data_IF_869857556471
#
_entry.id   IF_869857556471
#
_cell.length_a   1.000
_cell.length_b   1.000
_cell.length_c   1.000
_cell.angle_alpha   90.00
_cell.angle_beta   90.00
_cell.angle_gamma   90.00
#
_symmetry.space_group_name_H-M   'P 1'
#
loop_
_entity.id
_entity.type
_entity.pdbx_description
1 polymer ?
#
# COMPACT_ATOMS: atom_id res chain seq x y z
N UNK A 1 -19.76 3.39 0.33
CA UNK A 1 -20.62 3.76 0.79
C UNK A 1 -21.09 4.72 -0.26
N UNK A 2 -21.96 4.76 -1.45
CA UNK A 2 -22.28 5.85 -2.37
C UNK A 2 -22.71 7.04 -1.76
N UNK A 3 -22.89 8.69 -1.70
CA UNK A 3 -23.66 9.48 -1.49
C UNK A 3 -23.97 10.54 -2.33
N UNK A 4 -24.83 10.71 -2.45
CA UNK A 4 -24.89 12.41 -3.58
C UNK A 4 -24.16 13.51 -2.80
N UNK A 5 -23.55 13.95 -3.88
CA UNK A 5 -22.78 15.28 -3.35
C UNK A 5 -23.55 16.07 -2.62
N UNK A 6 -25.01 16.88 -2.86
CA UNK A 6 -25.75 17.04 -2.03
C UNK A 6 -26.14 17.05 -0.80
N UNK A 7 -25.86 15.58 -0.41
CA UNK A 7 -26.34 14.49 0.47
C UNK A 7 -25.11 14.76 1.49
N UNK A 8 -23.84 15.16 1.05
CA UNK A 8 -22.85 14.99 1.93
C UNK A 8 -22.93 16.49 2.86
N UNK A 9 -22.70 16.00 4.31
CA UNK A 9 -22.72 16.84 5.27
C UNK A 9 -21.28 16.95 6.11
N UNK A 10 -20.99 18.05 5.98
CA UNK A 10 -19.34 18.31 6.27
C UNK A 10 -18.87 17.93 7.90
N UNK A 11 -20.04 17.77 9.12
CA UNK A 11 -19.93 16.94 9.81
C UNK A 11 -19.56 16.08 10.02
N UNK A 12 -19.47 14.81 9.42
CA UNK A 12 -20.18 13.87 8.87
C UNK A 12 -18.89 13.45 8.31
N UNK A 13 -17.68 14.17 7.67
CA UNK A 13 -16.61 13.84 7.01
C UNK A 13 -15.41 13.26 7.93
N UNK A 14 -15.54 13.39 9.17
CA UNK A 14 -14.58 12.43 10.13
C UNK A 14 -15.26 10.74 10.63
N UNK A 15 -16.46 11.22 10.04
CA UNK A 15 -16.87 9.56 9.84
C UNK A 15 -16.39 8.43 9.18
N UNK A 16 -15.68 8.83 7.49
CA UNK A 16 -15.39 8.53 6.53
C UNK A 16 -13.79 8.33 6.56
N UNK A 17 -13.03 7.07 6.39
CA UNK A 17 -11.82 6.48 6.60
C UNK A 17 -11.34 6.92 5.09
N UNK A 18 -12.07 7.50 4.19
CA UNK A 18 -11.36 7.96 2.79
C UNK A 18 -12.83 8.53 2.11
N UNK A 19 -13.00 9.99 1.32
CA UNK A 19 -14.19 10.01 1.02
C UNK A 19 -13.29 10.62 -0.28
N UNK A 20 -14.15 10.20 -1.85
CA UNK A 20 -13.51 10.44 -2.95
C UNK A 20 -14.46 11.15 -3.71
N UNK A 21 -13.79 12.17 -4.87
CA UNK A 21 -14.53 13.35 -5.26
C UNK A 21 -14.42 13.10 -6.83
N UNK A 22 -15.34 13.06 -7.69
CA UNK A 22 -15.10 13.11 -8.96
C UNK A 22 -15.52 14.28 -9.43
N UNK A 23 -15.39 14.89 -10.76
CA UNK A 23 -15.33 16.23 -11.28
C UNK A 23 -16.67 16.12 -11.75
N UNK A 24 -17.39 15.92 -11.46
CA UNK A 24 -19.36 16.03 -11.48
C UNK A 24 -19.69 15.83 -10.64
N UNK A 25 -18.81 16.30 -9.27
CA UNK A 25 -19.19 15.97 -7.92
C UNK A 25 -18.84 17.37 -7.46
N UNK A 26 -19.53 18.75 -6.85
CA UNK A 26 -19.33 19.76 -6.47
C UNK A 26 -18.71 19.39 -4.97
N UNK A 27 -17.38 19.50 -4.83
CA UNK A 27 -17.62 19.80 -3.08
C UNK A 27 -17.58 20.52 -2.38
N UNK A 28 -18.09 20.52 -1.18
CA UNK A 28 -18.14 21.29 0.02
C UNK A 28 -17.65 22.89 -0.12
N UNK A 29 -18.30 23.63 0.06
CA UNK A 29 -17.60 25.09 0.39
C UNK A 29 -16.93 25.07 1.99
N UNK A 30 -15.60 25.16 1.94
CA UNK A 30 -15.00 24.98 3.37
C UNK A 30 -14.74 23.73 3.35
N UNK A 31 -13.68 22.79 2.47
CA UNK A 31 -13.24 21.68 2.84
C UNK A 31 -13.10 21.14 4.36
N UNK A 32 -13.90 20.41 5.05
CA UNK A 32 -13.94 19.94 6.55
C UNK A 32 -12.90 19.49 6.68
N UNK A 33 -11.85 18.88 7.81
CA UNK A 33 -11.44 17.83 8.21
C UNK A 33 -11.42 16.27 7.76
N UNK A 34 -10.25 15.94 7.29
CA UNK A 34 -10.39 14.67 6.91
C UNK A 34 -9.29 14.33 5.83
N UNK A 35 -9.86 12.79 4.78
CA UNK A 35 -8.91 12.66 4.11
C UNK A 35 -9.42 12.35 3.11
N UNK A 36 -8.94 13.05 1.63
CA UNK A 36 -9.49 13.31 0.44
C UNK A 36 -9.16 12.34 -0.59
N UNK A 37 -9.52 12.28 -1.70
CA UNK A 37 -8.67 11.66 -3.30
C UNK A 37 -10.21 12.65 -3.99
N UNK A 38 -9.16 13.51 -5.10
CA UNK A 38 -10.44 14.15 -6.31
C UNK A 38 -9.71 13.90 -7.24
N UNK A 39 -10.60 13.81 -8.55
CA UNK A 39 -10.34 13.76 -9.70
C UNK A 39 -11.02 14.81 -10.42
N UNK A 40 -10.24 15.56 -10.70
CA UNK A 40 -10.73 17.35 -10.91
C UNK A 40 -11.67 17.93 -10.41
N UNK A 41 -12.38 17.64 -9.83
CA UNK A 41 -13.22 18.13 -9.09
C UNK A 41 -12.19 19.51 -7.82
N UNK A 42 -12.13 20.82 -7.61
CA UNK A 42 -11.39 21.50 -6.92
C UNK A 42 -12.09 21.92 -6.23
N UNK A 43 -12.21 21.49 -4.38
CA UNK A 43 -12.64 22.33 -3.10
C UNK A 43 -11.99 23.50 -3.74
N UNK A 44 -12.79 23.59 -2.21
CA UNK A 44 -12.36 25.51 -1.66
C UNK A 44 -12.01 25.62 0.04
N UNK A 45 -11.62 26.84 -0.06
CA UNK A 45 -11.28 27.11 1.62
C UNK A 45 -9.90 26.57 2.40
N UNK A 46 -9.57 26.90 3.05
CA UNK A 46 -8.13 26.78 3.68
C UNK A 46 -7.30 25.44 3.41
N UNK A 47 -7.95 24.49 3.54
CA UNK A 47 -7.87 23.13 3.65
C UNK A 47 -7.81 22.52 2.16
N UNK A 48 -8.05 23.34 0.96
CA UNK A 48 -7.84 23.21 -0.67
C UNK A 48 -6.70 22.76 -0.62
N UNK A 49 -6.09 21.81 -1.33
CA UNK A 49 -4.49 21.96 -1.43
C UNK A 49 -4.00 22.70 -3.24
N UNK A 50 -5.24 22.72 -3.33
CA UNK A 50 -5.09 23.64 -4.97
C UNK A 50 -6.43 24.84 -5.06
N UNK A 51 -6.15 25.65 -5.94
CA UNK A 51 -6.85 26.86 -6.38
C UNK A 51 -7.13 27.02 -7.59
N UNK A 52 -8.33 27.03 -8.75
CA UNK A 52 -8.48 27.29 -9.90
C UNK A 52 -7.85 28.38 -9.92
N UNK A 53 -7.35 28.54 -11.56
CA UNK A 53 -6.10 29.08 -12.27
C UNK A 53 -6.81 29.12 -13.62
N UNK A 54 -7.86 29.40 -13.88
CA UNK A 54 -8.40 29.46 -15.40
C UNK A 54 -8.73 28.29 -15.99
N UNK A 55 -9.29 28.10 -17.29
CA UNK A 55 -9.44 27.02 -18.08
C UNK A 55 -8.61 26.12 -18.19
N UNK A 56 -9.41 24.89 -18.67
CA UNK A 56 -8.71 23.49 -18.19
C UNK A 56 -7.71 23.68 -19.38
N UNK A 57 -6.45 22.50 -19.33
CA UNK A 57 -5.85 22.23 -20.64
C UNK A 57 -5.97 21.08 -21.35
N UNK A 58 -5.38 21.24 -22.57
CA UNK A 58 -5.37 20.19 -23.64
C UNK A 58 -4.64 19.54 -23.73
N UNK A 59 -4.42 18.16 -23.70
CA UNK A 59 -3.81 16.84 -23.99
C UNK A 59 -1.95 17.36 -23.34
N UNK A 60 -2.23 17.70 -21.60
CA UNK A 60 -0.62 17.80 -21.47
C UNK A 60 0.25 16.64 -21.35
N UNK A 61 1.10 17.00 -21.57
CA UNK A 61 2.25 15.69 -21.10
C UNK A 61 2.87 15.48 -20.14
N UNK A 62 2.64 14.22 -19.31
CA UNK A 62 3.47 14.36 -18.35
C UNK A 62 5.02 14.59 -18.59
N UNK A 63 5.51 15.04 -17.89
CA UNK A 63 7.09 15.61 -18.01
C UNK A 63 7.68 14.81 -17.06
N UNK A 64 7.67 15.13 -15.55
CA UNK A 64 8.15 14.32 -14.28
C UNK A 64 7.16 13.62 -13.78
N UNK A 65 7.68 13.31 -12.93
CA UNK A 65 6.88 13.10 -11.30
C UNK A 65 7.66 11.97 -10.27
N UNK A 66 7.54 12.54 -9.15
CA UNK A 66 8.12 12.29 -7.98
C UNK A 66 7.70 10.92 -7.00
N UNK A 67 9.20 10.07 -7.49
CA UNK A 67 9.32 8.70 -7.10
C UNK A 67 9.24 8.00 -6.02
N UNK A 68 9.53 9.21 -5.08
CA UNK A 68 10.04 9.17 -3.46
C UNK A 68 8.36 9.64 -2.96
N UNK A 69 6.98 9.81 -3.54
CA UNK A 69 6.01 10.61 -3.35
C UNK A 69 5.57 9.10 -2.52
N UNK A 70 4.96 8.59 -1.74
CA UNK A 70 4.20 7.68 -1.16
C UNK A 70 2.89 7.26 -1.92
N UNK A 71 2.61 7.80 -2.58
CA UNK A 71 1.37 8.07 -3.61
C UNK A 71 1.85 7.38 -4.83
N UNK A 72 3.10 7.79 -5.41
CA UNK A 72 3.79 7.06 -6.77
C UNK A 72 4.76 6.17 -6.57
N UNK A 73 4.73 5.18 -5.68
CA UNK A 73 5.45 4.39 -4.86
C UNK A 73 5.78 3.44 -5.95
N UNK A 74 6.08 2.73 -7.20
CA UNK A 74 6.16 2.04 -8.19
C UNK A 74 5.05 1.94 -9.51
N UNK A 75 4.56 3.22 -9.15
CA UNK A 75 3.99 3.56 -10.37
C UNK A 75 4.26 3.94 -11.73
N UNK A 76 4.61 3.50 -12.56
CA UNK A 76 5.52 3.97 -14.05
C UNK A 76 4.27 4.70 -14.69
N UNK A 77 4.50 6.64 -14.85
CA UNK A 77 3.42 7.10 -15.26
C UNK A 77 3.91 7.50 -17.01
N UNK A 78 4.91 7.04 -17.34
CA UNK A 78 5.49 7.31 -19.03
C UNK A 78 4.44 6.59 -19.77
N UNK A 79 4.17 7.31 -20.84
CA UNK A 79 3.38 7.23 -21.83
C UNK A 79 1.90 7.33 -21.44
N UNK A 80 1.47 8.11 -20.84
CA UNK A 80 0.09 7.86 -19.76
C UNK A 80 -0.42 9.44 -20.81
N UNK A 81 -1.49 9.32 -21.57
CA UNK A 81 -2.13 10.28 -22.42
C UNK A 81 -3.13 10.88 -21.18
N UNK A 82 -3.04 12.16 -21.24
CA UNK A 82 -4.62 13.19 -20.60
C UNK A 82 -4.90 13.60 -21.90
N UNK A 83 -6.19 13.68 -22.03
CA UNK A 83 -6.74 14.72 -22.80
C UNK A 83 -7.38 15.83 -22.41
N UNK A 84 -7.60 16.17 -21.21
CA UNK A 84 -7.71 17.21 -20.60
C UNK A 84 -7.67 17.38 -19.02
N UNK A 85 -6.90 18.02 -18.15
CA UNK A 85 -6.81 18.75 -17.30
C UNK A 85 -7.04 20.01 -17.07
N UNK A 86 -7.77 20.60 -15.43
CA UNK A 86 -8.15 21.31 -14.91
C UNK A 86 -6.21 21.98 -14.30
N UNK A 87 -6.32 23.45 -14.48
CA UNK A 87 -5.15 24.22 -14.74
C UNK A 87 -5.81 24.89 -13.10
N UNK A 88 -4.69 24.31 -12.34
CA UNK A 88 -4.84 24.63 -10.78
C UNK A 88 -3.08 25.15 -10.27
N UNK A 89 -3.12 25.95 -9.17
CA UNK A 89 -2.21 26.25 -8.97
C UNK A 89 -2.59 25.24 -6.67
N UNK A 90 -0.79 25.16 -7.12
CA UNK A 90 -1.24 24.32 -5.84
C UNK A 90 -0.53 25.27 -4.19
N UNK A 91 -1.86 25.41 -3.38
CA UNK A 91 -1.45 25.79 -2.34
C UNK A 91 0.19 25.80 -1.91
N UNK A 92 0.41 26.73 -1.00
CA UNK A 92 1.93 26.53 -0.25
C UNK A 92 2.56 25.79 0.54
N UNK A 93 1.34 25.11 1.26
CA UNK A 93 1.48 23.73 2.12
C UNK A 93 1.35 22.06 1.20
N UNK A 94 0.98 22.27 -0.26
CA UNK A 94 0.83 21.15 -0.79
C UNK A 94 1.85 21.07 -1.83
N UNK A 95 2.42 19.83 -2.05
CA UNK A 95 3.60 19.74 -3.03
C UNK A 95 3.31 18.95 -4.39
N UNK A 96 3.68 19.42 -5.05
CA UNK A 96 3.14 19.01 -6.92
C UNK A 96 4.02 17.33 -6.77
N UNK A 97 3.55 16.42 -7.37
CA UNK A 97 4.05 14.94 -7.69
C UNK A 97 4.33 14.48 -8.88
N UNK A 98 3.04 15.37 -10.00
CA UNK A 98 3.13 15.19 -10.91
C UNK A 98 3.25 16.23 -11.70
N UNK A 99 4.04 16.76 -12.69
CA UNK A 99 4.29 18.04 -13.72
C UNK A 99 4.15 17.88 -15.06
N UNK A 100 3.34 18.79 -15.49
CA UNK A 100 2.94 18.94 -16.66
C UNK A 100 4.40 20.32 -17.44
N UNK A 101 4.34 20.61 -18.52
CA UNK A 101 4.64 21.73 -19.23
C UNK A 101 4.35 22.87 -18.77
N UNK A 102 3.19 23.41 -18.01
CA UNK A 102 1.83 24.44 -17.91
C UNK A 102 1.15 24.11 -16.77
N UNK A 103 1.09 23.44 -15.90
CA UNK A 103 0.45 23.37 -14.73
C UNK A 103 1.05 21.57 -14.44
N UNK A 104 0.08 21.95 -13.04
CA UNK A 104 0.98 20.46 -11.95
C UNK A 104 -0.37 19.40 -12.76
N UNK A 105 -0.34 18.06 -12.17
CA UNK A 105 -1.54 17.18 -12.90
C UNK A 105 -1.46 16.44 -11.44
N UNK A 106 -1.05 15.85 -10.78
CA UNK A 106 -0.97 15.80 -9.13
C UNK A 106 -0.66 16.48 -8.20
N UNK A 107 -1.39 16.92 -7.26
CA UNK A 107 -0.92 17.38 -5.84
C UNK A 107 -1.47 16.84 -4.82
N UNK A 108 0.09 16.60 -3.63
CA UNK A 108 -0.65 15.93 -2.22
C UNK A 108 -0.65 17.09 -1.45
N UNK A 109 -1.11 16.78 0.01
CA UNK A 109 -1.10 18.04 1.06
C UNK A 109 -1.23 17.40 2.15
N UNK A 110 -0.14 17.96 3.42
CA UNK A 110 -1.18 17.41 4.73
C UNK A 110 -0.56 19.02 5.72
N UNK A 111 -2.39 18.80 6.19
CA UNK A 111 -2.12 20.21 7.14
C UNK A 111 -2.96 19.85 8.19
N UNK A 112 -2.35 20.65 9.05
CA UNK A 112 -3.29 20.35 10.39
C UNK A 112 -4.79 21.45 10.41
N UNK A 113 -5.70 20.54 10.34
CA UNK A 113 -6.93 21.12 10.41
C UNK A 113 -7.21 22.43 11.93
N UNK A 114 -8.04 23.38 11.84
CA UNK A 114 -8.33 24.10 13.13
C UNK A 114 -9.42 23.81 13.23
N UNK A 115 -9.83 23.20 14.00
CA UNK A 115 -11.67 21.87 14.46
C UNK A 115 -10.88 21.53 15.69
N UNK A 116 -12.05 21.78 16.62
CA UNK A 116 -12.17 20.90 18.38
C UNK A 116 -12.81 19.37 17.69
N UNK A 117 -11.68 18.55 17.97
CA UNK A 117 -12.09 17.03 17.92
C UNK A 117 -10.85 15.98 17.68
N UNK A 118 -9.96 15.95 18.48
CA UNK A 118 -9.10 14.62 18.31
C UNK A 118 -8.68 13.98 16.71
N UNK A 119 -8.74 14.06 15.90
CA UNK A 119 -8.00 14.38 14.71
C UNK A 119 -7.82 15.07 13.88
N UNK A 120 -6.93 15.80 14.20
CA UNK A 120 -6.69 17.70 13.65
C UNK A 120 -5.34 17.51 12.48
N UNK A 121 -5.59 16.48 11.28
CA UNK A 121 -4.66 16.18 10.25
C UNK A 121 -5.65 15.93 8.97
N UNK A 122 -5.75 16.59 8.32
CA UNK A 122 -6.02 16.89 6.52
C UNK A 122 -4.99 16.64 6.00
N UNK A 123 -5.44 15.41 4.79
CA UNK A 123 -4.55 14.90 3.82
C UNK A 123 -5.39 14.24 2.57
N UNK A 124 -4.60 15.14 1.58
CA UNK A 124 -5.19 15.53 0.28
C UNK A 124 -4.66 14.94 -0.73
N UNK A 125 -5.44 14.46 -1.86
CA UNK A 125 -4.18 14.15 -2.92
C UNK A 125 -5.17 14.53 -4.12
N UNK A 126 -4.56 15.47 -5.17
CA UNK A 126 -5.67 15.97 -5.76
C UNK A 126 -5.09 15.54 -7.65
N UNK A 127 -5.76 15.20 -7.99
CA UNK A 127 -5.75 14.36 -9.44
C UNK A 127 -6.25 15.56 -10.30
N UNK A 128 -5.79 16.24 -11.66
CA UNK A 128 -6.21 17.37 -11.99
C UNK A 128 -6.91 17.16 -12.88
N UNK A 129 -7.12 15.83 -13.31
CA UNK A 129 -8.08 15.33 -14.46
C UNK A 129 -8.37 14.26 -14.05
N UNK A 130 -9.55 13.78 -15.00
CA UNK A 130 -10.71 12.95 -14.93
C UNK A 130 -10.07 11.43 -14.96
N UNK A 131 -10.31 10.46 -14.59
CA UNK A 131 -9.87 9.04 -15.04
C UNK A 131 -10.69 9.10 -16.26
N UNK A 132 -11.72 9.66 -16.50
CA UNK A 132 -12.27 9.13 -18.15
C UNK A 132 -11.38 9.81 -19.24
N UNK A 133 -11.16 10.83 -18.80
CA UNK A 133 -10.05 11.89 -19.69
C UNK A 133 -8.68 11.41 -20.08
N UNK A 134 -8.64 10.25 -19.90
CA UNK A 134 -6.54 9.95 -19.94
C UNK A 134 -7.24 8.43 -20.02
N UNK A 135 -6.22 7.50 -20.65
CA UNK A 135 -5.67 6.46 -20.87
C UNK A 135 -5.27 5.35 -19.41
N UNK A 136 -4.98 6.69 -18.10
CA UNK A 136 -4.65 6.17 -17.10
C UNK A 136 -5.37 4.99 -16.45
N UNK A 137 -6.57 4.62 -16.40
CA UNK A 137 -7.38 3.47 -15.82
C UNK A 137 -6.94 2.60 -16.35
N UNK A 138 -6.35 2.49 -17.80
CA UNK A 138 -5.92 1.18 -19.04
C UNK A 138 -4.49 1.12 -18.69
N UNK A 139 -4.12 1.54 -18.08
CA UNK A 139 -2.48 0.94 -17.40
C UNK A 139 -2.49 0.31 -16.14
N UNK A 140 -1.08 -0.35 -15.83
CA UNK A 140 -0.97 -1.18 -14.75
C UNK A 140 -1.09 -0.40 -13.31
N UNK A 141 -0.27 0.94 -13.55
CA UNK A 141 0.07 2.28 -13.24
C UNK A 141 -1.41 2.47 -11.88
N UNK A 142 -2.03 2.40 -13.01
CA UNK A 142 -3.74 3.33 -12.21
C UNK A 142 -4.22 2.54 -10.90
N UNK A 143 -4.34 1.02 -10.78
CA UNK A 143 -4.72 0.15 -9.30
C UNK A 143 -3.56 0.14 -8.66
N UNK A 144 -2.21 0.61 -8.90
CA UNK A 144 -1.29 0.92 -8.60
C UNK A 144 -1.06 1.86 -7.29
N UNK A 145 -1.29 3.06 -7.99
CA UNK A 145 -2.11 4.38 -7.75
C UNK A 145 -2.92 4.21 -7.18
N UNK A 146 -4.37 3.96 -7.11
CA UNK A 146 -5.48 3.47 -6.21
C UNK A 146 -4.76 3.02 -4.73
N UNK A 147 -4.21 2.21 -4.88
CA UNK A 147 -3.70 1.61 -3.56
C UNK A 147 -2.84 2.56 -2.86
N UNK A 148 -1.30 2.85 -3.27
CA UNK A 148 -1.48 3.98 -2.57
C UNK A 148 -1.48 4.55 -2.17
N UNK A 149 -2.93 5.62 -2.73
CA UNK A 149 -3.66 6.32 -2.15
C UNK A 149 -4.51 6.07 -1.35
N UNK A 150 -5.03 5.10 -1.17
CA UNK A 150 -5.62 4.56 0.03
C UNK A 150 -4.81 4.47 1.38
N UNK A 151 -3.81 3.60 1.27
CA UNK A 151 -2.31 3.91 2.09
C UNK A 151 -2.07 5.10 2.64
N UNK A 152 -1.67 6.15 1.63
CA UNK A 152 -1.24 7.61 2.19
C UNK A 152 -2.55 7.97 2.60
N UNK A 153 -3.34 8.43 2.36
CA UNK A 153 -4.77 9.16 2.71
C UNK A 153 -5.50 8.46 3.73
N UNK A 154 -5.44 7.30 4.14
CA UNK A 154 -6.01 6.62 5.51
C UNK A 154 -4.74 6.35 6.25
N UNK A 155 -4.03 6.57 6.27
CA UNK A 155 -2.80 6.30 6.94
C UNK A 155 -2.62 4.91 7.36
N UNK A 156 -1.19 4.57 7.03
CA UNK A 156 -1.57 3.94 8.26
C UNK A 156 -1.35 3.73 9.31
N UNK A 157 -2.10 3.66 10.53
CA UNK A 157 -2.25 4.12 11.92
C UNK A 157 -0.78 3.79 12.19
N UNK A 158 0.44 4.47 12.43
CA UNK A 158 1.68 3.46 12.84
C UNK A 158 1.44 3.05 14.07
N UNK A 159 -0.15 2.56 15.07
CA UNK A 159 -0.10 2.20 16.00
C UNK A 159 -1.12 0.77 15.77
N UNK A 160 -1.61 0.88 14.84
CA UNK A 160 -3.06 -0.20 14.93
C UNK A 160 -2.99 -1.23 13.71
N UNK A 161 -2.46 -1.01 12.64
CA UNK A 161 -2.96 -1.61 11.55
C UNK A 161 -1.54 -2.36 10.65
N UNK A 162 -0.49 -2.36 11.14
CA UNK A 162 0.39 -3.06 10.70
C UNK A 162 1.27 -4.53 11.47
N UNK A 163 0.56 -4.57 12.92
CA UNK A 163 1.06 -5.54 13.46
C UNK A 163 0.20 -6.69 13.25
N UNK A 164 0.49 -7.58 12.26
CA UNK A 164 -0.10 -8.85 12.31
C UNK A 164 0.17 -9.64 13.71
N UNK A 165 -1.06 -9.03 14.58
CA UNK A 165 -1.00 -10.05 16.03
C UNK A 165 -0.52 -11.82 16.02
N UNK A 166 -0.15 -11.96 17.11
CA UNK A 166 0.27 -13.53 16.73
C UNK A 166 -0.59 -13.53 18.37
N UNK A 167 -1.33 -15.27 18.12
CA UNK A 167 -1.94 -15.69 19.30
C UNK A 167 -1.04 -15.19 20.63
N UNK A 168 -1.56 -14.74 21.22
CA UNK A 168 -0.77 -14.62 22.59
C UNK A 168 0.14 -12.89 22.79
N UNK A 169 0.10 -12.14 21.70
CA UNK A 169 0.75 -10.76 21.36
C UNK A 169 0.13 -9.94 22.56
N UNK A 170 0.27 -8.92 23.25
CA UNK A 170 -0.17 -7.62 23.82
C UNK A 170 -0.35 -6.95 23.39
N UNK A 171 -1.91 -6.13 23.03
CA UNK A 171 -2.16 -5.18 22.48
C UNK A 171 -2.49 -3.64 23.38
N UNK A 172 -1.69 -2.87 22.93
CA UNK A 172 -1.82 -1.64 24.26
C UNK A 172 -3.66 -1.13 23.91
N UNK A 173 -3.98 -0.89 24.92
CA UNK A 173 -5.64 -0.65 25.07
C UNK A 173 -5.56 1.13 26.01
N UNK A 174 -6.63 2.01 25.41
CA UNK A 174 -7.07 3.04 25.99
C UNK A 174 -7.60 2.68 27.60
N UNK A 175 -7.25 3.71 28.39
CA UNK A 175 -7.32 3.47 29.91
C UNK A 175 -9.23 3.84 29.71
N UNK A 176 -10.26 2.63 30.49
CA UNK A 176 -11.14 2.61 30.45
C UNK A 176 -12.11 1.97 29.04
N UNK A 177 -12.29 0.78 28.73
CA UNK A 177 -12.68 0.79 28.20
C UNK A 177 -13.10 -0.94 27.65
N UNK A 178 -13.56 -1.81 26.94
CA UNK A 178 -14.06 -3.30 26.60
C UNK A 178 -13.04 -3.89 25.18
N UNK A 179 -12.97 -5.06 25.73
CA UNK A 179 -12.45 -5.54 24.36
C UNK A 179 -12.96 -6.73 23.96
N UNK A 180 -13.98 -6.67 22.56
CA UNK A 180 -14.62 -7.87 22.53
C UNK A 180 -14.09 -8.52 21.27
N UNK A 181 -14.07 -9.94 22.07
CA UNK A 181 -12.96 -11.10 21.12
C UNK A 181 -13.44 -11.66 19.71
N UNK A 182 -12.61 -12.17 19.52
CA UNK A 182 -13.33 -12.67 18.24
C UNK A 182 -14.51 -14.19 17.94
N UNK A 183 -14.89 -14.37 19.57
CA UNK A 183 -15.91 -15.23 19.82
C UNK A 183 -17.16 -14.45 20.30
N UNK A 184 -16.96 -12.68 20.10
CA UNK A 184 -18.06 -12.01 20.83
C UNK A 184 -17.90 -12.20 22.39
N UNK A 185 -17.06 -12.68 23.16
CA UNK A 185 -17.19 -12.26 24.18
C UNK A 185 -16.50 -11.08 24.85
N UNK A 186 -16.97 -10.31 25.49
CA UNK A 186 -17.12 -8.65 26.35
C UNK A 186 -15.94 -8.72 27.26
N UNK A 187 -14.59 -7.94 27.26
CA UNK A 187 -13.43 -8.06 28.54
C UNK A 187 -13.43 -7.08 28.94
N UNK A 188 -13.63 -6.22 29.81
CA UNK A 188 -13.29 -4.92 30.37
C UNK A 188 -12.08 -4.59 30.59
N UNK A 189 -11.19 -3.71 30.12
CA UNK A 189 -10.13 -3.10 30.44
C UNK A 189 -9.93 -1.91 30.93
N UNK A 190 -9.03 -2.31 32.16
CA UNK A 190 -8.80 -0.61 32.41
C UNK A 190 -7.94 0.20 32.02
N UNK A 191 -7.05 -0.47 30.78
CA UNK A 191 -6.17 0.40 30.26
C UNK A 191 -4.78 0.00 30.40
N UNK A 192 -3.94 0.41 29.71
CA UNK A 192 -2.28 -0.20 29.42
C UNK A 192 -2.26 -1.51 28.57
N UNK A 193 -2.66 -2.79 28.23
CA UNK A 193 -2.02 -3.88 27.63
C UNK A 193 -2.89 -5.12 28.15
N UNK A 194 -3.71 -5.38 26.40
CA UNK A 194 -4.87 -6.66 26.84
C UNK A 194 -3.96 -8.08 26.31
N UNK A 195 -4.13 -9.04 26.87
CA UNK A 195 -3.49 -10.10 26.50
C UNK A 195 -4.10 -11.56 26.04
N UNK A 196 -5.81 -11.10 25.92
CA UNK A 196 -6.80 -12.09 25.39
C UNK A 196 -6.28 -12.32 24.27
N UNK A 197 -5.89 -12.15 23.35
CA UNK A 197 -5.39 -12.63 21.76
C UNK A 197 -5.02 -14.21 21.71
N UNK A 198 -5.68 -14.71 22.39
CA UNK A 198 -4.81 -16.75 22.41
C UNK A 198 -5.34 -16.95 20.88
N UNK A 199 -7.16 -16.62 20.91
CA UNK A 199 -7.42 -17.24 19.43
C UNK A 199 -7.28 -16.32 18.33
N UNK A 200 -6.98 -16.69 16.95
CA UNK A 200 -7.47 -16.01 15.65
C UNK A 200 -8.68 -15.15 15.30
N UNK A 201 -8.99 -14.28 14.73
CA UNK A 201 -9.72 -13.55 14.11
C UNK A 201 -9.83 -12.20 14.83
N UNK A 202 -11.01 -11.57 14.73
CA UNK A 202 -10.72 -9.77 14.66
C UNK A 202 -11.43 -9.45 16.01
N UNK A 203 -10.76 -8.31 16.48
CA UNK A 203 -10.75 -8.12 17.75
C UNK A 203 -11.69 -6.42 18.14
N UNK A 204 -11.92 -6.14 18.67
CA UNK A 204 -12.85 -4.73 18.70
C UNK A 204 -12.71 -4.65 20.36
N UNK A 205 -11.37 -2.89 19.75
CA UNK A 205 -11.79 -2.43 21.32
C UNK A 205 -12.73 -1.19 21.20
N UNK A 206 -13.64 -1.44 22.54
CA UNK A 206 -14.42 0.02 22.98
C UNK A 206 -13.93 1.14 23.92
N UNK A 207 -13.16 2.52 23.65
CA UNK A 207 -13.13 2.99 24.91
C UNK A 207 -14.30 3.30 25.64
N UNK A 208 -13.85 3.97 26.50
CA UNK A 208 -14.79 4.49 27.17
C UNK A 208 -15.54 6.17 26.39
N UNK A 209 -15.28 6.38 25.76
CA UNK A 209 -16.08 7.19 24.99
C UNK A 209 -16.70 6.75 24.19
N UNK A 210 -16.45 5.75 23.59
CA UNK A 210 -17.90 5.13 22.68
C UNK A 210 -16.70 4.68 21.26
N UNK A 211 -15.44 5.23 21.04
CA UNK A 211 -14.25 4.75 20.23
C UNK A 211 -14.45 3.68 19.55
N UNK A 212 -14.47 3.12 18.55
CA UNK A 212 -14.10 1.99 18.57
C UNK A 212 -12.66 1.90 17.11
N UNK A 213 -12.22 0.64 17.70
CA UNK A 213 -11.17 0.04 17.01
C UNK A 213 -10.53 -1.11 16.38
N UNK A 214 -10.49 -1.82 15.86
CA UNK A 214 -10.44 -3.26 15.43
C UNK A 214 -8.91 -3.76 15.40
N UNK A 215 -8.66 -5.06 15.49
CA UNK A 215 -7.02 -5.52 15.09
C UNK A 215 -7.23 -6.50 14.83
N UNK A 216 -6.52 -7.75 13.88
CA UNK A 216 -6.34 -8.94 13.70
C UNK A 216 -5.76 -9.50 14.64
N UNK A 217 -5.88 -10.84 15.31
CA UNK A 217 -4.76 -12.12 15.35
C UNK A 217 -5.37 -13.02 14.32
N UNK A 218 -3.73 -12.79 13.37
CA UNK A 218 -3.39 -14.32 12.75
C UNK A 218 -2.48 -15.06 13.12
N UNK A 219 -2.19 -16.68 12.58
CA UNK A 219 -1.63 -17.44 12.56
C UNK A 219 -0.59 -16.84 11.64
N UNK A 220 -0.43 -15.78 10.80
CA UNK A 220 0.02 -15.65 9.61
C UNK A 220 1.78 -14.84 10.26
N UNK A 221 3.16 -15.63 10.40
CA UNK A 221 3.85 -14.69 10.60
C UNK A 221 4.82 -14.09 9.57
N UNK A 222 5.17 -13.01 9.77
CA UNK A 222 6.52 -12.28 8.91
C UNK A 222 7.63 -13.41 8.22
N UNK A 223 8.24 -14.17 9.15
CA UNK A 223 9.05 -15.53 8.83
C UNK A 223 8.88 -16.10 8.42
N UNK A 224 7.28 -16.85 8.12
CA UNK A 224 6.59 -17.49 7.21
C UNK A 224 7.14 -17.63 5.88
N UNK A 225 6.88 -15.90 5.96
CA UNK A 225 6.44 -15.54 4.16
C UNK A 225 8.27 -15.02 3.73
N UNK A 226 9.11 -15.05 4.76
CA UNK A 226 10.16 -14.86 4.50
C UNK A 226 11.15 -15.91 3.60
N UNK A 227 11.16 -15.83 2.48
CA UNK A 227 11.76 -16.75 1.35
C UNK A 227 13.54 -16.27 1.31
N UNK A 228 13.75 -14.92 1.75
CA UNK A 228 15.49 -14.85 1.74
C UNK A 228 15.86 -15.72 2.52
N UNK A 229 17.05 -16.03 2.30
CA UNK A 229 18.09 -17.17 3.29
C UNK A 229 18.62 -16.34 4.57
N UNK A 230 17.43 -16.87 5.37
CA UNK A 230 17.94 -16.39 7.37
C UNK A 230 19.62 -16.19 7.07
N UNK A 231 20.62 -15.37 7.14
CA UNK A 231 21.94 -15.41 7.41
C UNK A 231 22.44 -15.50 8.58
N UNK A 232 21.61 -15.42 9.84
CA UNK A 232 21.19 -15.92 11.22
C UNK A 232 21.36 -16.86 11.88
N UNK A 233 21.69 -18.19 11.22
CA UNK A 233 22.18 -19.38 12.33
C UNK A 233 23.77 -19.06 12.38
N UNK A 234 23.68 -18.14 13.64
CA UNK A 234 24.99 -18.50 14.47
C UNK A 234 24.85 -20.21 15.07
N UNK A 235 25.41 -20.82 14.23
CA UNK A 235 25.82 -22.14 14.58
C UNK A 235 26.93 -21.48 15.11
N UNK A 236 26.94 -21.50 16.44
CA UNK A 236 27.79 -21.45 17.38
C UNK A 236 29.03 -22.65 17.31
N UNK A 237 29.91 -22.93 16.46
CA UNK A 237 30.41 -23.80 16.16
C UNK A 237 31.57 -23.85 17.42
N UNK A 238 30.93 -24.21 18.46
CA UNK A 238 31.54 -24.02 19.58
C UNK A 238 33.32 -24.76 19.30
N UNK A 239 34.08 -24.22 19.18
CA UNK A 239 35.76 -25.14 18.79
C UNK A 239 35.92 -26.40 20.20
N UNK A 240 34.81 -27.26 20.00
CA UNK A 240 35.48 -28.33 20.79
C UNK A 240 35.96 -29.54 19.91
N UNK A 241 37.42 -29.21 19.12
CA UNK A 241 37.89 -30.25 19.26
C UNK A 241 38.97 -30.96 20.36
N UNK A 242 38.26 -32.41 20.80
CA UNK A 242 39.20 -33.03 21.60
C UNK A 242 38.24 -34.20 21.58
N UNK A 243 38.92 -35.48 20.93
CA UNK A 243 38.43 -36.90 21.16
C UNK A 243 36.92 -37.07 20.74
N UNK A 244 36.76 -37.73 19.48
CA UNK A 244 35.67 -38.45 19.05
C UNK A 244 35.77 -39.29 17.85
N UNK A 245 36.40 -40.24 17.46
CA UNK A 245 37.05 -41.29 16.78
C UNK A 245 35.41 -41.42 16.27
N UNK A 246 34.99 -40.54 15.18
CA UNK A 246 33.39 -41.09 14.44
C UNK A 246 34.50 -40.20 12.84
N UNK A 247 34.95 -41.11 12.51
CA UNK A 247 35.30 -40.78 11.01
C UNK A 247 33.54 -40.76 10.34
N UNK A 248 33.03 -38.76 10.09
CA UNK A 248 32.19 -38.49 9.17
C UNK A 248 32.07 -39.18 8.14
N UNK A 249 31.34 -39.97 7.39
CA UNK A 249 31.38 -40.83 5.70
C UNK A 249 31.27 -39.23 5.46
N UNK A 250 32.16 -38.84 4.18
CA UNK A 250 31.82 -37.90 3.17
C UNK A 250 30.46 -37.95 2.56
N UNK A 251 29.55 -37.62 2.92
CA UNK A 251 28.41 -37.38 2.32
C UNK A 251 28.63 -37.68 0.56
N UNK A 252 27.96 -38.97 0.45
CA UNK A 252 28.16 -39.04 -0.99
C UNK A 252 27.74 -37.81 -1.90
N UNK A 253 28.07 -36.92 -2.77
CA UNK A 253 27.82 -36.02 -3.30
C UNK A 253 26.86 -37.09 -4.66
N UNK A 254 25.49 -36.55 -4.98
CA UNK A 254 24.87 -37.20 -5.70
C UNK A 254 26.06 -37.28 -7.08
N UNK A 255 26.48 -38.62 -7.78
CA UNK A 255 26.94 -38.71 -8.29
C UNK A 255 25.88 -38.17 -9.95
N UNK A 256 26.71 -37.66 -10.68
CA UNK A 256 25.96 -36.80 -11.67
C UNK A 256 25.83 -38.16 -12.97
N UNK A 257 24.64 -38.64 -12.59
CA UNK A 257 23.96 -39.88 -13.71
C UNK A 257 23.98 -39.28 -15.19
N UNK A 258 23.51 -37.91 -15.21
CA UNK A 258 22.86 -37.46 -16.50
C UNK A 258 23.84 -37.14 -17.26
N UNK A 259 25.09 -37.71 -17.39
CA UNK A 259 26.13 -37.83 -18.23
C UNK A 259 26.32 -38.81 -19.12
N UNK A 260 25.74 -40.08 -18.59
CA UNK A 260 26.06 -41.46 -19.09
C UNK A 260 24.29 -41.13 -20.16
N UNK A 261 23.68 -40.28 -19.79
CA UNK A 261 22.59 -40.39 -20.54
C UNK A 261 22.44 -39.17 -21.86
N UNK A 262 23.29 -38.63 -21.46
CA UNK A 262 23.87 -37.52 -22.54
C UNK A 262 24.43 -37.78 -23.38
N UNK A 263 25.57 -38.59 -23.10
CA UNK A 263 26.64 -39.30 -24.23
C UNK A 263 26.10 -40.12 -25.55
N UNK A 264 25.47 -40.99 -25.37
CA UNK A 264 24.46 -41.44 -25.76
C UNK A 264 23.92 -40.81 -26.71
N UNK A 265 22.63 -39.82 -26.17
CA UNK A 265 21.76 -38.58 -26.96
C UNK A 265 22.63 -38.25 -28.07
N UNK A 266 23.67 -37.54 -27.68
CA UNK A 266 24.66 -36.63 -28.87
C UNK A 266 24.91 -37.72 -30.05
N UNK A 267 25.59 -38.70 -29.36
CA UNK A 267 26.12 -39.93 -30.77
C UNK A 267 24.83 -40.10 -31.57
N UNK A 268 23.61 -40.31 -31.04
CA UNK A 268 22.08 -40.60 -32.11
C UNK A 268 22.32 -39.33 -32.58
N UNK A 269 22.51 -38.13 -32.49
CA UNK A 269 22.16 -36.85 -33.12
C UNK A 269 22.95 -36.30 -34.01
N UNK A 270 24.60 -36.79 -33.48
CA UNK A 270 25.31 -36.42 -34.64
C UNK A 270 25.40 -38.10 -36.14
N UNK A 271 24.76 -38.96 -35.47
CA UNK A 271 24.44 -40.23 -36.52
C UNK A 271 23.04 -39.38 -37.52
N UNK A 272 22.58 -39.03 -36.88
CA UNK A 272 21.10 -38.57 -38.19
C UNK A 272 22.16 -37.35 -38.60
N UNK A 273 22.40 -36.49 -37.94
CA UNK A 273 22.99 -35.39 -38.91
C UNK A 273 23.69 -35.94 -39.84
N UNK A 274 24.96 -37.20 -39.43
CA UNK A 274 25.61 -37.61 -40.72
C UNK A 274 24.69 -38.10 -41.45
N UNK A 275 23.47 -38.97 -41.53
CA UNK A 275 22.76 -39.73 -42.14
C UNK A 275 22.25 -38.63 -43.09
N UNK A 276 21.22 -37.65 -42.70
CA UNK A 276 20.73 -36.33 -43.21
C UNK A 276 21.49 -35.89 -44.89
N UNK A 277 22.65 -35.50 -44.32
CA UNK A 277 24.01 -35.18 -45.08
C UNK A 277 24.51 -35.85 -46.26
N UNK A 278 24.44 -37.45 -45.91
CA UNK A 278 24.42 -38.31 -47.06
C UNK A 278 23.18 -38.38 -47.92
N UNK A 279 22.50 -37.69 -47.28
CA UNK A 279 21.04 -38.08 -48.38
C UNK A 279 20.38 -37.01 -49.01
N UNK A 280 21.39 -36.19 -49.02
CA UNK A 280 21.54 -34.68 -49.96
C UNK A 280 22.79 -34.96 -51.12
N UNK A 281 23.26 -35.72 -51.59
CA UNK A 281 23.81 -35.82 -52.32
C UNK A 281 23.21 -37.10 -53.25
#
# INVERSE_FOLDING_TARGET
QRISPSAFVPKNAPTFDLTVWDSDSTPPANLPTGRYLFFGAVPTGDLSPVSSSGASIESPPILDWDRASPLLRFTDLSGIRVRSARRVTPAPWASVVVESKTAPLMVVGERSGIGTGGRGETRVAYVAFRPTQSDFPLRVAFPVFISNAVTYLVGHTDGDGDRVLRPGDTVPTPSGGSVTNSTGGNESVAGGAYSGTQRVGMYTVTTASGAKSRFAVSLLSAGETQTAPDTSPQITVTDAVKDGTDSAKPRKSPQEWWGYFAAPLLILLAIEWWLFHRRKR
#
